data_IF_797501057170
#
_entry.id   IF_797501057170
#
_cell.length_a   1.000
_cell.length_b   1.000
_cell.length_c   1.000
_cell.angle_alpha   90.00
_cell.angle_beta   90.00
_cell.angle_gamma   90.00
#
_symmetry.space_group_name_H-M   'P 1'
#
loop_
_entity.id
_entity.type
_entity.pdbx_description
1 polymer ?
#
# COMPACT_ATOMS: atom_id res chain seq x y z
N UNK A 1 -12.08 -14.97 -13.63
CA UNK A 1 -11.43 -14.89 -12.66
C UNK A 1 -10.24 -14.29 -12.37
N UNK A 2 -9.31 -13.41 -13.34
CA UNK A 2 -8.26 -12.76 -13.20
C UNK A 2 -9.29 -11.07 -12.92
N UNK A 3 -10.15 -11.26 -13.23
CA UNK A 3 -11.02 -9.34 -13.20
C UNK A 3 -11.39 -9.66 -11.56
N UNK A 4 -11.47 -10.53 -10.99
CA UNK A 4 -12.25 -10.63 -9.93
C UNK A 4 -10.93 -10.49 -8.74
N UNK A 5 -9.73 -11.15 -9.18
CA UNK A 5 -8.93 -10.95 -8.00
C UNK A 5 -7.93 -9.14 -8.04
N UNK A 6 -8.37 -8.71 -9.42
CA UNK A 6 -8.18 -7.54 -9.56
C UNK A 6 -9.04 -6.49 -8.62
N UNK A 7 -10.36 -7.03 -8.85
CA UNK A 7 -11.64 -6.23 -7.68
C UNK A 7 -11.94 -6.19 -6.58
N UNK A 8 -11.10 -7.58 -5.96
CA UNK A 8 -11.11 -7.93 -4.85
C UNK A 8 -9.36 -6.96 -4.15
N UNK A 9 -8.60 -7.25 -4.82
CA UNK A 9 -7.21 -5.98 -4.75
C UNK A 9 -7.31 -4.68 -4.33
N UNK A 10 -7.84 -4.47 -5.77
CA UNK A 10 -9.01 -3.01 -5.53
C UNK A 10 -9.67 -2.59 -4.39
N UNK A 11 -10.49 -3.54 -3.56
CA UNK A 11 -11.38 -3.34 -2.62
C UNK A 11 -10.36 -3.26 -1.16
N UNK A 12 -9.41 -4.37 -1.12
CA UNK A 12 -8.46 -4.77 0.12
C UNK A 12 -7.68 -3.27 0.08
N UNK A 13 -7.47 -2.52 -1.06
CA UNK A 13 -6.07 -1.63 -1.05
C UNK A 13 -7.04 -0.44 -0.77
N UNK A 14 -8.47 0.12 -1.35
CA UNK A 14 -9.27 0.93 -0.79
C UNK A 14 -9.33 0.68 0.39
N UNK A 15 -10.03 -0.32 1.04
CA UNK A 15 -9.81 0.34 2.72
C UNK A 15 -8.76 -0.08 3.17
N UNK A 16 -7.65 -0.63 3.10
CA UNK A 16 -6.95 -0.30 3.44
C UNK A 16 -5.95 1.47 3.35
N UNK A 17 -6.09 2.04 2.52
CA UNK A 17 -5.92 3.29 2.23
C UNK A 17 -6.49 4.05 2.70
N UNK A 18 -8.18 4.15 2.90
CA UNK A 18 -9.04 4.70 4.14
C UNK A 18 -8.52 4.52 5.75
N UNK A 19 -8.52 3.21 5.87
CA UNK A 19 -7.36 3.49 6.83
C UNK A 19 -6.50 4.23 7.46
N UNK A 20 -5.37 3.99 6.52
CA UNK A 20 -3.95 4.34 6.66
C UNK A 20 -4.08 5.90 6.71
N UNK A 21 -5.55 6.26 5.58
CA UNK A 21 -5.48 8.17 5.62
C UNK A 21 -5.63 8.57 7.30
N UNK A 22 -6.93 7.87 7.66
CA UNK A 22 -7.15 8.58 8.89
C UNK A 22 -5.94 7.94 9.94
N UNK A 23 -5.13 6.69 10.32
CA UNK A 23 -3.91 6.86 11.13
C UNK A 23 -3.10 7.45 11.08
N UNK A 24 -2.54 8.51 9.53
CA UNK A 24 -2.31 9.08 9.46
C UNK A 24 -1.69 10.61 10.20
N UNK A 25 -2.78 10.40 10.74
CA UNK A 25 -3.65 11.97 11.24
C UNK A 25 -2.82 11.77 12.63
N UNK A 26 -2.75 10.62 13.18
CA UNK A 26 -1.83 10.26 14.47
C UNK A 26 -2.50 10.39 16.00
N UNK A 27 -1.60 9.97 16.78
CA UNK A 27 -2.09 10.38 18.28
C UNK A 27 -1.89 12.07 18.40
N UNK A 28 -2.77 13.13 19.15
CA UNK A 28 -2.76 14.29 19.33
C UNK A 28 -0.91 14.41 19.54
N UNK A 29 0.29 15.47 19.00
CA UNK A 29 1.52 15.52 19.42
C UNK A 29 2.36 14.42 19.24
N UNK A 30 1.97 13.16 17.98
CA UNK A 30 3.11 12.03 17.79
C UNK A 30 2.66 12.48 16.38
N UNK A 31 3.20 13.13 15.13
CA UNK A 31 2.45 13.39 14.11
C UNK A 31 3.29 11.77 13.27
N UNK A 32 4.94 11.58 13.78
CA UNK A 32 6.12 10.61 12.67
C UNK A 32 5.27 9.48 13.40
N UNK A 33 4.42 9.13 14.63
CA UNK A 33 3.53 7.39 14.71
C UNK A 33 2.70 7.56 14.21
N UNK A 34 1.73 8.17 13.47
CA UNK A 34 1.20 8.61 12.54
C UNK A 34 1.45 7.71 11.53
N UNK A 35 2.42 8.23 10.63
CA UNK A 35 3.16 8.07 9.57
C UNK A 35 4.17 6.98 9.82
N UNK A 36 4.46 6.25 10.46
CA UNK A 36 5.18 4.86 10.52
C UNK A 36 3.86 4.21 10.88
N UNK A 37 2.97 3.98 11.46
CA UNK A 37 1.88 2.97 11.37
C UNK A 37 0.93 2.83 10.50
N UNK A 38 0.89 4.06 9.83
CA UNK A 38 0.36 4.28 8.31
C UNK A 38 1.13 3.24 7.27
N UNK A 39 2.23 3.56 7.33
CA UNK A 39 3.03 3.13 6.53
C UNK A 39 3.05 1.13 6.61
N UNK A 40 3.28 0.99 8.14
CA UNK A 40 3.37 -0.29 8.60
C UNK A 40 1.57 -1.06 7.86
N UNK A 41 0.81 -0.53 8.04
CA UNK A 41 -0.42 -1.10 8.00
C UNK A 41 -0.62 -1.09 6.11
N UNK A 42 0.19 -0.16 5.70
CA UNK A 42 -0.02 -0.36 3.67
C UNK A 42 1.07 -1.41 3.55
N UNK A 43 2.10 -1.40 4.38
CA UNK A 43 3.51 -2.76 3.48
C UNK A 43 2.43 -4.18 4.34
N UNK A 44 1.94 -4.31 5.34
CA UNK A 44 1.55 -5.22 6.29
C UNK A 44 0.35 -5.87 4.99
N UNK A 45 -0.36 -4.80 4.20
CA UNK A 45 -1.94 -5.68 3.61
C UNK A 45 -1.48 -5.71 2.53
N UNK A 46 0.18 -4.85 1.60
CA UNK A 46 0.95 -5.51 0.72
C UNK A 46 1.57 -6.87 1.07
N UNK A 47 2.08 -7.25 2.01
CA UNK A 47 2.79 -8.52 2.04
C UNK A 47 2.16 -9.42 2.32
N UNK A 48 0.69 -9.33 3.04
CA UNK A 48 -0.34 -10.23 3.38
C UNK A 48 -1.10 -11.18 1.70
N UNK A 49 -1.28 -9.95 1.07
CA UNK A 49 -2.01 -10.24 -0.42
C UNK A 49 -0.81 -11.03 -1.46
N UNK A 50 0.36 -10.61 -1.43
CA UNK A 50 1.56 -11.51 -1.91
C UNK A 50 2.31 -13.20 -1.22
N UNK A 51 1.43 -13.66 -0.35
CA UNK A 51 1.54 -14.73 0.62
C UNK A 51 0.09 -15.62 -0.30
N UNK A 52 -0.70 -14.88 -0.83
CA UNK A 52 -1.78 -15.48 -1.42
C UNK A 52 -1.45 -16.26 -3.16
N UNK A 53 -0.19 -15.86 -3.21
CA UNK A 53 0.84 -16.75 -5.01
C UNK A 53 -0.04 -15.85 -5.94
N UNK A 54 -1.11 -14.62 -5.68
CA UNK A 54 -1.84 -14.67 -6.94
C UNK A 54 -1.77 -13.01 -7.48
N UNK A 55 -0.30 -13.16 -8.26
CA UNK A 55 0.26 -11.55 -8.37
C UNK A 55 -0.83 -10.64 -9.46
N UNK A 56 -1.83 -11.03 -9.77
CA UNK A 56 -2.90 -9.96 -10.07
C UNK A 56 -3.68 -9.22 -8.50
N UNK A 57 -3.84 -10.17 -7.74
CA UNK A 57 -4.63 -9.27 -6.48
C UNK A 57 -3.45 -7.81 -6.47
N UNK A 58 -1.83 -8.16 -6.27
CA UNK A 58 -1.59 -7.05 -6.07
C UNK A 58 -1.86 -5.59 -7.44
N UNK A 59 -1.73 -5.91 -7.97
CA UNK A 59 -2.43 -5.11 -8.76
C UNK A 59 -3.04 -4.65 -9.28
N UNK A 60 -4.33 -4.87 -8.35
CA UNK A 60 -5.60 -4.28 -7.57
C UNK A 60 -5.36 -3.00 -6.37
N UNK A 61 -4.01 -4.21 -5.72
CA UNK A 61 -4.24 -3.57 -4.50
C UNK A 61 -3.14 -1.73 -4.39
N UNK A 62 -2.23 -1.51 -5.16
CA UNK A 62 -1.54 -0.19 -5.20
C UNK A 62 -2.91 1.26 -5.93
N UNK A 63 -3.46 0.71 -6.85
CA UNK A 63 -4.53 1.57 -7.23
C UNK A 63 -5.57 2.37 -6.41
N UNK A 64 -5.51 0.94 -5.50
CA UNK A 64 -6.95 1.53 -4.54
C UNK A 64 -5.79 1.46 -3.13
N UNK A 65 -5.12 1.64 -2.55
CA UNK A 65 -4.26 2.72 -1.35
C UNK A 65 -4.26 3.70 -2.05
N UNK A 66 -3.63 4.01 -3.60
CA UNK A 66 -3.30 5.27 -4.06
C UNK A 66 -4.62 6.29 -4.15
N UNK A 67 -5.25 5.46 -4.55
CA UNK A 67 -6.80 6.18 -4.91
C UNK A 67 -8.22 6.55 -4.00
N UNK A 68 -7.32 5.84 -2.85
CA UNK A 68 -8.02 6.25 -1.63
C UNK A 68 -7.18 7.28 -1.10
N UNK A 69 -6.26 7.39 -1.03
CA UNK A 69 -5.21 8.47 -0.35
C UNK A 69 -5.39 9.39 -1.29
N UNK A 70 -5.12 9.42 -2.07
CA UNK A 70 -5.64 11.41 -3.20
C UNK A 70 -7.29 11.35 -3.15
N UNK A 71 -8.23 11.08 -3.02
CA UNK A 71 -9.53 11.02 -2.73
C UNK A 71 -9.77 11.55 -1.50
N UNK A 72 -9.46 11.07 0.02
CA UNK A 72 -9.23 11.46 1.03
C UNK A 72 -8.88 12.75 1.03
N UNK A 73 -7.55 12.87 0.34
CA UNK A 73 -6.80 14.23 0.81
C UNK A 73 -6.84 15.59 -0.12
N UNK A 74 -7.59 15.22 -1.26
CA UNK A 74 -7.19 16.58 -2.28
C UNK A 74 -9.59 16.59 -2.59
N UNK A 75 -10.20 16.12 -2.17
CA UNK A 75 -11.20 15.99 -2.34
C UNK A 75 -12.83 17.05 -1.46
N UNK A 76 -12.96 17.23 -1.45
CA UNK A 76 -13.93 17.74 -0.07
C UNK A 76 -14.90 17.42 -0.45
N UNK A 77 -16.10 17.04 1.00
CA UNK A 77 -15.49 17.59 2.24
C UNK A 77 -14.88 16.27 2.86
N UNK A 78 -14.39 15.55 2.91
CA UNK A 78 -13.53 14.46 3.29
C UNK A 78 -12.22 15.25 3.62
N UNK A 79 -11.63 15.57 3.39
CA UNK A 79 -10.19 16.58 3.66
C UNK A 79 -10.17 17.06 4.61
N UNK A 80 -11.41 17.88 4.82
CA UNK A 80 -11.14 18.22 6.09
C UNK A 80 -11.42 17.73 7.57
N UNK A 81 -11.93 16.48 7.52
CA UNK A 81 -11.57 15.60 8.81
C UNK A 81 -10.48 14.98 8.82
N UNK A 82 -9.50 14.59 7.81
CA UNK A 82 -8.53 13.85 7.46
C UNK A 82 -7.17 14.38 7.68
N UNK A 83 -6.73 15.72 7.45
CA UNK A 83 -5.79 16.49 7.27
C UNK A 83 -5.39 16.61 8.49
N UNK A 84 -4.06 16.21 8.53
CA UNK A 84 -3.14 16.75 9.81
C UNK A 84 -3.39 18.20 10.13
N UNK A 85 -2.84 18.22 11.56
CA UNK A 85 -2.66 19.70 11.86
C UNK A 85 -1.77 20.26 10.97
N UNK A 86 -0.70 19.17 10.79
CA UNK A 86 0.20 19.53 10.43
C UNK A 86 0.99 19.56 9.18
N UNK A 87 0.52 20.13 7.73
CA UNK A 87 0.40 19.73 6.53
C UNK A 87 1.74 19.27 6.07
N UNK A 88 2.84 19.46 6.39
CA UNK A 88 3.77 18.53 6.03
C UNK A 88 3.64 17.07 5.75
N UNK A 89 2.92 16.77 7.48
CA UNK A 89 2.79 15.09 6.87
C UNK A 89 1.88 14.50 6.32
N UNK A 90 0.77 15.06 5.40
CA UNK A 90 0.09 14.89 5.44
C UNK A 90 0.62 14.94 3.41
N UNK A 91 1.74 16.20 3.17
CA UNK A 91 2.51 15.92 1.91
C UNK A 91 3.19 14.43 2.00
N UNK A 92 3.62 13.84 3.39
CA UNK A 92 5.10 12.96 3.16
C UNK A 92 3.49 11.93 2.98
N UNK A 93 2.60 11.67 3.70
CA UNK A 93 1.76 10.24 3.27
C UNK A 93 1.68 10.71 2.02
N UNK A 94 1.11 11.23 1.40
CA UNK A 94 0.98 11.38 -0.32
C UNK A 94 2.27 10.50 -1.09
N UNK A 95 3.47 10.54 -0.60
CA UNK A 95 4.57 9.68 -1.31
C UNK A 95 4.82 8.56 -0.53
N UNK A 96 4.45 8.72 1.05
CA UNK A 96 4.93 7.24 1.60
C UNK A 96 4.21 6.06 1.29
N UNK A 97 2.81 6.53 0.46
CA UNK A 97 1.20 5.60 0.73
C UNK A 97 1.70 5.08 -0.69
N UNK A 98 1.90 5.54 -1.91
CA UNK A 98 2.67 4.59 -2.81
C UNK A 98 3.57 3.82 -3.10
N UNK A 99 4.85 4.24 -2.09
CA UNK A 99 5.84 3.88 -2.15
C UNK A 99 5.72 2.05 -0.72
N UNK A 100 4.87 2.78 -0.31
CA UNK A 100 5.22 1.58 0.85
C UNK A 100 3.97 0.33 0.26
N UNK A 101 3.29 0.45 -0.63
CA UNK A 101 2.63 -0.16 -1.74
C UNK A 101 3.26 -0.89 -2.31
N UNK A 102 4.36 -0.39 -3.02
CA UNK A 102 5.44 -0.76 -3.85
C UNK A 102 6.42 -1.50 -3.49
N UNK A 103 7.03 -1.38 -2.67
CA UNK A 103 8.35 -1.76 -1.86
C UNK A 103 8.07 -3.42 -1.67
N UNK A 104 7.00 -3.95 -0.45
CA UNK A 104 6.89 -5.37 -0.58
C UNK A 104 7.32 -6.23 -1.79
N UNK A 105 6.22 -5.63 -2.87
CA UNK A 105 6.78 -6.00 -4.25
C UNK A 105 7.60 -6.45 -4.72
N UNK A 106 8.55 -5.18 -4.62
CA UNK A 106 9.63 -5.04 -5.45
C UNK A 106 11.02 -5.61 -4.68
N UNK A 107 10.87 -6.07 -3.22
CA UNK A 107 11.62 -6.80 -2.61
C UNK A 107 11.32 -8.40 -2.84
N UNK A 108 10.15 -8.74 -2.81
CA UNK A 108 10.06 -10.03 -3.48
C UNK A 108 10.13 -10.87 -4.94
N UNK A 109 10.06 -9.56 -6.04
CA UNK A 109 10.70 -9.61 -7.31
C UNK A 109 11.96 -10.33 -7.31
N UNK A 110 12.61 -9.14 -6.30
CA UNK A 110 14.58 -9.20 -5.94
C UNK A 110 15.22 -10.57 -5.59
N UNK A 111 13.75 -10.86 -4.38
CA UNK A 111 14.46 -12.16 -3.77
C UNK A 111 13.70 -14.13 -4.44
N UNK A 112 13.45 -13.52 -5.91
CA UNK A 112 13.16 -14.76 -6.45
C UNK A 112 14.54 -15.20 -7.03
N UNK A 113 15.49 -16.18 -6.58
CA UNK A 113 16.72 -16.73 -7.28
C UNK A 113 16.18 -17.59 -8.31
N UNK A 114 16.63 -16.87 -9.91
CA UNK A 114 16.18 -17.74 -10.66
C UNK A 114 16.46 -19.37 -10.53
N UNK A 115 15.65 -20.05 -10.75
CA UNK A 115 15.91 -21.86 -10.06
C UNK A 115 16.06 -22.05 -11.11
N UNK A 116 16.70 -21.84 -12.36
CA UNK A 116 16.52 -22.26 -13.75
C UNK A 116 18.31 -22.64 -14.08
N UNK A 117 18.81 -22.42 -13.61
CA UNK A 117 20.53 -22.84 -13.64
C UNK A 117 20.60 -24.28 -13.38
N UNK A 118 19.72 -25.28 -12.67
CA UNK A 118 20.11 -26.32 -12.34
C UNK A 118 20.21 -27.58 -13.33
N UNK A 119 19.65 -27.29 -14.79
CA UNK A 119 19.09 -28.66 -15.57
C UNK A 119 19.98 -28.83 -17.05
N UNK A 120 21.04 -27.99 -16.72
CA UNK A 120 22.15 -28.08 -18.08
C UNK A 120 23.35 -28.42 -18.15
N UNK A 121 23.23 -29.30 -17.00
CA UNK A 121 24.72 -29.68 -15.98
C UNK A 121 24.81 -31.52 -15.83
N UNK A 122 24.51 -32.10 -17.11
CA UNK A 122 24.27 -33.60 -16.24
C UNK A 122 23.65 -33.99 -18.51
N UNK A 123 24.82 -33.46 -19.12
CA UNK A 123 24.93 -34.48 -20.45
C UNK A 123 26.31 -34.67 -20.67
#
# INVERSE_FOLDING_TARGET
MKVLQIALGVLGGLLVGMLATVVHSGPVDLPVVGLVLATGLVASGTWFLLEWKKPYVWLGYAPGVIGATIWLLMFPPVNDSVLSVDQWVSQLWLILAPVAALVPSLLLAYRRPDSTSGEKAAD
#
